data_IF_274651912532
#
_entry.id   IF_274651912532
#
_cell.length_a   1.000
_cell.length_b   1.000
_cell.length_c   1.000
_cell.angle_alpha   90.00
_cell.angle_beta   90.00
_cell.angle_gamma   90.00
#
_symmetry.space_group_name_H-M   'P 1'
#
loop_
_entity.id
_entity.type
_entity.pdbx_description
1 polymer ?
#
# COMPACT_ATOMS: atom_id res chain seq x y z
N UNK A 1 -9.64 22.46 5.29
CA UNK A 1 -10.62 21.63 4.29
C UNK A 1 -9.05 20.51 4.59
N UNK A 2 -9.46 19.13 4.37
CA UNK A 2 -7.79 18.29 4.03
C UNK A 2 -7.29 18.83 2.41
N UNK A 3 -6.18 18.56 2.39
CA UNK A 3 -5.49 18.78 0.89
C UNK A 3 -6.19 17.71 0.08
N UNK A 4 -6.46 17.99 -1.54
CA UNK A 4 -6.24 17.21 -2.29
C UNK A 4 -5.17 16.07 -2.29
N UNK A 5 -5.56 14.69 -2.68
CA UNK A 5 -5.02 13.48 -3.02
C UNK A 5 -4.34 13.22 -4.20
N UNK A 6 -3.22 13.60 -4.52
CA UNK A 6 -2.80 13.26 -5.88
C UNK A 6 -2.78 11.60 -6.26
N UNK A 7 -3.09 11.26 -7.62
CA UNK A 7 -2.97 9.97 -7.52
C UNK A 7 -1.72 9.02 -8.00
N UNK A 8 -0.60 10.64 -8.16
CA UNK A 8 0.73 10.52 -8.98
C UNK A 8 1.57 10.05 -7.52
N UNK A 9 1.32 10.75 -6.42
CA UNK A 9 1.94 10.63 -5.28
C UNK A 9 1.86 9.03 -4.94
N UNK A 10 0.69 8.63 -5.31
CA UNK A 10 0.67 7.01 -4.27
C UNK A 10 1.42 6.02 -5.33
N UNK A 11 1.32 6.57 -6.44
CA UNK A 11 2.20 5.15 -7.71
C UNK A 11 3.66 5.58 -7.64
N UNK A 12 4.58 7.02 -7.21
CA UNK A 12 5.80 7.37 -6.82
C UNK A 12 6.02 6.12 -5.05
N UNK A 13 5.10 5.96 -4.55
CA UNK A 13 5.18 5.21 -3.58
C UNK A 13 5.16 4.04 -3.61
N UNK A 14 4.50 3.67 -4.36
CA UNK A 14 3.87 1.86 -4.99
C UNK A 14 5.27 1.61 -5.55
N UNK A 15 5.65 2.52 -6.79
CA UNK A 15 7.28 2.31 -7.42
C UNK A 15 8.41 2.24 -6.31
N UNK A 16 7.99 2.65 -5.28
CA UNK A 16 9.22 3.13 -4.14
C UNK A 16 9.08 1.70 -3.44
N UNK A 17 8.37 1.37 -3.06
CA UNK A 17 8.16 -0.19 -2.69
C UNK A 17 8.50 -1.19 -3.25
N UNK A 18 8.20 -0.77 -4.69
CA UNK A 18 8.68 -2.07 -5.58
C UNK A 18 9.74 -2.64 -5.86
N UNK A 19 10.90 -0.93 -6.12
CA UNK A 19 11.96 -0.98 -6.25
C UNK A 19 12.69 -1.76 -4.72
N UNK A 20 12.54 -1.46 -4.30
CA UNK A 20 13.20 -1.67 -2.37
C UNK A 20 12.20 -3.22 -2.23
N UNK A 21 12.00 -4.09 -2.83
CA UNK A 21 10.85 -5.50 -2.36
C UNK A 21 10.42 -5.05 -1.27
N UNK A 22 9.38 -4.01 -1.12
CA UNK A 22 8.70 -3.43 0.33
C UNK A 22 6.91 -3.96 -0.38
N UNK A 23 6.68 -4.66 0.69
CA UNK A 23 5.14 -4.89 0.45
C UNK A 23 4.62 -3.60 0.50
N UNK A 24 3.49 -3.12 -0.24
CA UNK A 24 2.58 -2.39 -0.88
C UNK A 24 1.19 -2.62 0.00
N UNK A 25 0.84 -1.85 0.99
CA UNK A 25 -0.96 -1.44 1.46
C UNK A 25 -0.97 -0.37 1.08
N UNK A 26 -2.48 0.03 0.35
CA UNK A 26 -3.25 1.44 0.20
C UNK A 26 -4.48 1.15 0.84
N UNK A 27 -4.63 1.48 1.91
CA UNK A 27 -5.91 1.51 2.65
C UNK A 27 -7.30 2.22 2.30
N UNK A 28 -6.83 3.69 2.11
CA UNK A 28 -8.02 4.32 1.63
C UNK A 28 -7.23 5.73 0.80
N UNK A 29 -8.21 6.58 -0.11
CA UNK A 29 -8.07 8.16 -0.37
C UNK A 29 -8.48 8.99 0.89
N UNK A 30 -7.60 10.09 0.76
CA UNK A 30 -7.98 11.17 1.63
C UNK A 30 -9.20 11.98 0.91
N UNK A 31 -9.17 13.57 1.45
CA UNK A 31 -10.41 14.54 1.07
C UNK A 31 -11.75 14.20 1.98
N UNK A 32 -11.82 15.29 1.20
CA UNK A 32 -13.43 15.63 2.39
C UNK A 32 -14.74 14.17 2.55
N UNK A 33 -14.30 14.00 0.81
CA UNK A 33 -15.69 12.42 1.21
C UNK A 33 -14.49 11.26 1.04
N UNK A 34 -14.16 11.01 1.99
CA UNK A 34 -13.13 9.93 2.26
C UNK A 34 -13.93 8.64 2.47
N UNK A 35 -14.92 8.24 2.38
CA UNK A 35 -15.93 7.16 3.01
C UNK A 35 -16.17 6.82 1.60
N UNK A 36 -16.05 7.59 0.39
CA UNK A 36 -16.77 7.69 -0.84
C UNK A 36 -15.63 7.14 -1.81
N UNK A 37 -14.40 7.69 -1.36
CA UNK A 37 -13.31 7.71 -2.41
C UNK A 37 -12.78 5.77 -2.52
N UNK A 38 -12.71 5.17 -1.38
CA UNK A 38 -12.75 3.70 -1.61
C UNK A 38 -11.06 3.88 -1.27
N UNK A 39 -10.79 2.70 -2.16
CA UNK A 39 -9.05 2.12 -2.22
C UNK A 39 -8.66 1.46 -3.06
N UNK A 40 -9.16 1.76 -4.00
CA UNK A 40 -8.66 1.26 -5.38
C UNK A 40 -7.62 2.01 -6.13
N UNK A 41 -6.63 1.69 -6.71
CA UNK A 41 -5.62 2.42 -7.03
C UNK A 41 -5.14 1.38 -8.56
N UNK A 42 -5.17 2.48 -9.70
CA UNK A 42 -4.98 1.82 -10.92
C UNK A 42 -6.00 0.08 -11.06
N UNK A 43 -7.58 1.06 -10.72
CA UNK A 43 -7.91 -0.95 -11.06
C UNK A 43 -8.11 -1.89 -9.61
N UNK A 44 -7.23 -1.58 -9.06
CA UNK A 44 -7.62 -2.99 -8.30
C UNK A 44 -7.13 -2.33 -6.65
N UNK A 45 -7.22 -3.37 -5.87
CA UNK A 45 -6.88 -3.16 -4.29
C UNK A 45 -5.15 -3.78 -3.87
N UNK A 46 -4.63 -2.95 -3.28
CA UNK A 46 -3.47 -2.87 -3.02
C UNK A 46 -2.69 -3.80 -1.70
N UNK A 47 -3.41 -4.91 -1.47
CA UNK A 47 -3.06 -5.25 0.31
C UNK A 47 -2.03 -5.67 0.50
N UNK A 48 -1.00 -5.95 0.03
CA UNK A 48 0.26 -6.34 0.26
C UNK A 48 1.02 -6.77 2.31
N UNK A 49 0.92 -8.17 2.53
CA UNK A 49 1.38 -7.55 3.64
C UNK A 49 3.16 -8.56 3.88
N UNK A 50 3.66 -8.03 4.74
CA UNK A 50 5.05 -9.01 5.21
C UNK A 50 5.22 -10.53 4.84
N UNK A 51 5.46 -10.99 4.66
CA UNK A 51 5.63 -12.94 5.17
C UNK A 51 5.94 -12.57 6.59
N UNK A 52 5.33 -13.13 7.43
CA UNK A 52 4.68 -13.20 8.89
C UNK A 52 6.04 -13.05 9.28
N UNK A 53 6.56 -12.15 10.29
CA UNK A 53 7.57 -12.33 11.90
C UNK A 53 7.21 -13.16 12.40
N UNK A 54 7.12 -14.86 11.78
CA UNK A 54 7.15 -15.84 12.63
C UNK A 54 7.90 -16.74 11.48
N UNK A 55 8.94 -17.34 12.01
CA UNK A 55 9.78 -18.59 11.41
C UNK A 55 10.13 -17.87 10.20
N UNK A 56 11.43 -17.31 10.01
CA UNK A 56 12.79 -18.17 9.38
C UNK A 56 13.58 -19.28 11.05
N UNK A 57 12.20 -20.32 11.31
CA UNK A 57 12.34 -21.37 11.81
C UNK A 57 12.52 -22.44 11.15
N UNK A 58 13.05 -22.73 10.17
CA UNK A 58 13.52 -24.26 9.40
C UNK A 58 14.62 -24.54 9.19
N UNK A 59 15.52 -25.35 9.16
CA UNK A 59 15.83 -26.26 10.41
C UNK A 59 16.78 -26.24 10.37
N UNK A 60 18.16 -26.69 11.92
CA UNK A 60 19.53 -26.84 11.75
C UNK A 60 19.28 -28.02 10.99
N UNK A 61 19.79 -28.41 9.36
CA UNK A 61 20.48 -29.30 8.90
C UNK A 61 21.74 -29.50 8.13
#
# INVERSE_FOLDING_TARGET
>A
GARPMDTDWVREIHDACRQQSVPFFFKQWGGVHKSRAGRVLDGRTWDEYPATARAVIYPLA
#
